data_IF_973815607351
#
_entry.id   IF_973815607351
#
_cell.length_a   1.000
_cell.length_b   1.000
_cell.length_c   1.000
_cell.angle_alpha   90.00
_cell.angle_beta   90.00
_cell.angle_gamma   90.00
#
_symmetry.space_group_name_H-M   'P 1'
#
loop_
_entity.id
_entity.type
_entity.pdbx_description
1 polymer ?
#
# COMPACT_ATOMS: atom_id res chain seq x y z
N UNK A 1 10.47 17.10 9.51
CA UNK A 1 9.58 17.44 8.92
C UNK A 1 9.27 16.30 7.87
N UNK A 2 10.11 15.35 7.85
CA UNK A 2 9.50 14.38 6.74
C UNK A 2 8.78 12.98 7.10
N UNK A 3 8.45 12.82 8.57
CA UNK A 3 8.38 11.43 9.24
C UNK A 3 7.15 11.04 8.41
N UNK A 4 6.00 11.71 8.20
CA UNK A 4 4.64 11.40 7.55
C UNK A 4 4.92 10.42 6.27
N UNK A 5 5.88 11.46 5.45
CA UNK A 5 6.15 11.18 4.12
C UNK A 5 6.83 9.58 4.07
N UNK A 6 7.72 9.54 5.27
CA UNK A 6 8.66 8.45 5.56
C UNK A 6 7.42 6.88 6.13
N UNK A 7 6.87 7.32 6.98
CA UNK A 7 5.77 6.69 7.17
C UNK A 7 5.13 5.70 6.40
N UNK A 8 4.08 6.57 5.11
CA UNK A 8 3.82 6.48 4.06
C UNK A 8 4.16 5.42 3.27
N UNK A 9 5.42 5.96 3.01
CA UNK A 9 6.70 4.96 2.21
C UNK A 9 7.28 3.37 2.79
N UNK A 10 7.06 3.20 3.95
CA UNK A 10 7.39 1.80 4.96
C UNK A 10 6.05 1.56 4.95
N UNK A 11 4.80 2.24 4.91
CA UNK A 11 3.37 0.71 4.82
C UNK A 11 3.24 0.74 3.42
N UNK A 12 3.61 1.14 2.65
CA UNK A 12 3.61 0.99 0.71
C UNK A 12 4.54 -0.09 0.65
N UNK A 13 6.41 -0.11 1.27
CA UNK A 13 7.42 -1.04 1.19
C UNK A 13 6.66 -2.15 1.94
N UNK A 14 6.10 -2.43 2.82
CA UNK A 14 5.89 -3.57 4.03
C UNK A 14 4.62 -4.13 2.71
N UNK A 15 3.66 -3.28 2.48
CA UNK A 15 2.50 -4.13 1.69
C UNK A 15 3.43 -4.79 0.10
N UNK A 16 4.24 -3.94 -0.05
CA UNK A 16 5.10 -5.17 -1.51
C UNK A 16 5.72 -5.77 -1.08
N UNK A 17 6.93 -5.69 -0.20
CA UNK A 17 7.69 -6.59 0.38
C UNK A 17 8.27 -7.24 1.74
N UNK A 18 6.85 -6.73 2.10
CA UNK A 18 7.16 -7.18 4.10
C UNK A 18 5.99 -8.29 4.66
N UNK A 19 5.32 -8.64 3.21
CA UNK A 19 3.99 -9.63 3.64
C UNK A 19 4.82 -10.84 2.76
N UNK A 20 4.16 -12.17 2.74
CA UNK A 20 4.64 -13.55 2.12
C UNK A 20 3.64 -13.48 1.05
N UNK A 21 2.63 -12.57 0.98
CA UNK A 21 2.32 -12.38 -0.25
C UNK A 21 2.53 -10.74 -0.37
N UNK A 22 2.89 -10.47 -1.76
CA UNK A 22 2.62 -8.85 -2.43
C UNK A 22 1.17 -8.01 -2.59
N UNK A 23 1.17 -6.65 -1.73
CA UNK A 23 -0.61 -6.30 -1.18
C UNK A 23 -0.17 -5.24 -2.61
N UNK A 24 -1.30 -5.17 -3.59
CA UNK A 24 -1.31 -4.05 -4.68
C UNK A 24 -2.06 -3.49 -3.99
N UNK A 25 -2.30 -2.17 -3.63
CA UNK A 25 -3.24 -1.34 -3.33
C UNK A 25 -3.77 -0.75 -4.24
N UNK A 26 -3.78 -0.14 -4.86
CA UNK A 26 -3.87 0.18 -6.43
C UNK A 26 -4.71 1.92 -6.10
N UNK A 27 -5.20 2.37 -4.89
CA UNK A 27 -5.66 3.43 -4.88
C UNK A 27 -4.73 4.83 -3.74
N UNK A 28 -3.62 4.47 -3.93
CA UNK A 28 -2.50 5.32 -3.07
C UNK A 28 -2.83 6.93 -3.17
N UNK A 29 -3.86 7.58 -2.31
CA UNK A 29 -4.20 8.99 -2.02
C UNK A 29 -4.27 9.50 -1.14
N UNK A 30 -3.61 10.64 -0.84
CA UNK A 30 -4.08 11.61 0.66
C UNK A 30 -5.17 11.42 1.37
N UNK A 31 -6.34 11.08 0.82
CA UNK A 31 -7.73 10.76 1.54
C UNK A 31 -7.66 9.61 2.38
N UNK A 32 -6.85 8.07 1.50
CA UNK A 32 -6.48 7.06 1.81
C UNK A 32 -5.20 6.74 2.64
N UNK A 33 -4.83 8.05 3.71
CA UNK A 33 -3.69 8.01 4.83
C UNK A 33 -4.36 9.14 5.73
N UNK A 34 -5.01 7.66 6.38
CA UNK A 34 -4.92 8.63 8.28
C UNK A 34 -3.81 8.46 8.83
N UNK A 35 -3.95 9.47 9.76
CA UNK A 35 -3.47 9.92 10.97
C UNK A 35 -3.77 9.47 12.37
N UNK A 36 -3.09 8.78 12.85
CA UNK A 36 -3.57 8.03 14.48
C UNK A 36 -3.42 9.49 15.00
N UNK A 37 -3.56 8.97 16.52
CA UNK A 37 -3.55 10.14 17.36
C UNK A 37 -2.12 11.10 17.75
N UNK A 38 -1.08 10.33 17.20
CA UNK A 38 0.36 10.75 17.31
C UNK A 38 0.99 10.82 16.06
N UNK A 39 0.10 11.38 15.14
CA UNK A 39 0.55 12.13 13.27
C UNK A 39 1.04 10.96 12.48
N UNK A 40 1.05 9.21 13.42
CA UNK A 40 1.47 8.56 12.49
C UNK A 40 0.71 8.11 11.21
N UNK A 41 1.10 8.17 9.95
CA UNK A 41 0.66 7.92 8.39
C UNK A 41 -0.13 6.08 8.69
N UNK A 42 -1.20 5.84 8.59
CA UNK A 42 -1.82 4.41 8.29
C UNK A 42 -2.49 4.62 6.69
N UNK A 43 -1.95 3.50 5.91
CA UNK A 43 -2.93 3.21 4.67
C UNK A 43 -4.03 2.77 4.65
N UNK A 44 -4.94 3.07 4.37
CA UNK A 44 -6.55 2.45 4.24
C UNK A 44 -7.39 1.97 2.89
N UNK A 45 -8.48 1.76 3.14
CA UNK A 45 -9.33 1.56 1.75
C UNK A 45 -8.33 0.70 1.00
N UNK A 46 -8.15 -0.87 1.38
CA UNK A 46 -8.02 -1.53 0.51
C UNK A 46 -9.06 -2.52 -0.13
N UNK A 47 -9.66 -2.02 -0.78
CA UNK A 47 -11.29 -2.23 -1.49
C UNK A 47 -10.73 -2.68 -2.90
N UNK A 48 -9.77 -1.80 -3.66
CA UNK A 48 -9.29 -2.38 -4.86
C UNK A 48 -8.05 -3.15 -4.68
N UNK A 49 -7.78 -3.48 -3.44
CA UNK A 49 -6.45 -4.02 -3.25
C UNK A 49 -6.39 -5.58 -4.28
N UNK A 50 -5.38 -6.03 -3.92
CA UNK A 50 -4.51 -7.14 -4.82
C UNK A 50 -3.97 -8.26 -4.54
N UNK A 51 -3.95 -9.37 -4.42
CA UNK A 51 -2.56 -10.20 -3.59
C UNK A 51 -2.05 -10.67 -4.88
N UNK A 52 -0.86 -10.99 -5.19
CA UNK A 52 0.19 -11.95 -5.50
C UNK A 52 1.25 -12.60 -5.00
N UNK A 53 1.57 -13.58 -5.85
CA UNK A 53 2.93 -13.93 -5.39
C UNK A 53 4.12 -13.14 -5.45
N UNK A 54 4.87 -13.36 -4.02
CA UNK A 54 6.21 -12.51 -4.80
C UNK A 54 7.06 -13.28 -5.79
N UNK A 55 6.70 -14.39 -6.16
CA UNK A 55 7.95 -14.77 -6.90
C UNK A 55 7.36 -14.38 -8.78
N UNK A 56 5.76 -13.81 -8.69
CA UNK A 56 5.41 -13.51 -10.23
C UNK A 56 5.86 -11.74 -10.09
N UNK A 57 6.97 -12.02 -10.49
CA UNK A 57 7.50 -10.37 -11.34
C UNK A 57 6.59 -9.58 -12.57
N UNK A 58 6.16 -10.29 -12.91
CA UNK A 58 4.86 -9.55 -14.06
C UNK A 58 3.36 -9.92 -13.72
N UNK A 59 2.84 -8.56 -13.03
CA UNK A 59 1.53 -8.99 -12.88
C UNK A 59 0.63 -8.55 -13.84
N UNK A 60 0.08 -9.08 -15.42
CA UNK A 60 -0.90 -8.67 -16.08
C UNK A 60 -2.39 -7.70 -15.64
N UNK A 61 -2.21 -6.18 -15.52
CA UNK A 61 -3.88 -5.95 -15.09
C UNK A 61 -4.43 -5.90 -16.16
N UNK A 62 -4.72 -7.11 -16.02
CA UNK A 62 -6.11 -7.10 -17.24
C UNK A 62 -7.26 -6.54 -16.64
N UNK A 63 -7.32 -5.06 -17.21
CA UNK A 63 -8.14 -4.28 -16.33
C UNK A 63 -9.59 -4.83 -15.58
N UNK A 64 -9.60 -4.49 -14.16
CA UNK A 64 -11.11 -4.82 -13.82
C UNK A 64 -11.91 -3.17 -14.11
N UNK A 65 -13.18 -3.40 -14.50
CA UNK A 65 -13.80 -2.33 -15.27
C UNK A 65 -13.99 -1.30 -14.11
#
# INVERSE_FOLDING_TARGET
MFEIVLGVARGIDYLHQGCDMQILHFDIKPHNILLDENFNPKVSDFGLAKLYSVEDSIVSLTAAR
#
